data_IF_773321244397
#
_entry.id   IF_773321244397
#
_cell.length_a   1.000
_cell.length_b   1.000
_cell.length_c   1.000
_cell.angle_alpha   90.00
_cell.angle_beta   90.00
_cell.angle_gamma   90.00
#
_symmetry.space_group_name_H-M   'P 1'
#
loop_
_entity.id
_entity.type
_entity.pdbx_description
1 polymer ?
#
# COMPACT_ATOMS: atom_id res chain seq x y z
N UNK A 1 14.50 12.10 -59.85
CA UNK A 1 13.22 12.58 -58.75
C UNK A 1 14.00 11.19 -57.63
N UNK A 2 14.26 11.12 -56.32
CA UNK A 2 14.17 10.43 -55.21
C UNK A 2 13.54 10.68 -54.47
N UNK A 3 12.49 10.13 -54.35
CA UNK A 3 11.42 10.54 -52.97
C UNK A 3 12.24 10.06 -51.62
N UNK A 4 12.87 10.79 -50.75
CA UNK A 4 13.26 10.83 -49.59
C UNK A 4 11.73 10.12 -48.94
N UNK A 5 11.89 8.84 -48.30
CA UNK A 5 10.66 7.86 -47.22
C UNK A 5 10.76 8.86 -46.06
N UNK A 6 9.77 8.90 -45.34
CA UNK A 6 9.57 9.96 -44.07
C UNK A 6 10.35 9.10 -42.80
N UNK A 7 11.19 9.35 -42.22
CA UNK A 7 11.95 8.87 -40.86
C UNK A 7 10.75 8.54 -39.80
N UNK A 8 10.30 7.51 -39.65
CA UNK A 8 9.82 7.28 -38.75
C UNK A 8 10.22 7.46 -37.12
N UNK A 9 9.68 8.44 -36.63
CA UNK A 9 10.18 8.87 -35.23
C UNK A 9 9.61 8.11 -34.40
N UNK A 10 10.53 7.04 -34.05
CA UNK A 10 9.99 5.82 -32.83
C UNK A 10 10.49 6.63 -31.55
N UNK A 11 9.12 7.33 -31.29
CA UNK A 11 8.73 7.89 -29.38
C UNK A 11 8.78 6.59 -29.22
N UNK A 12 10.15 5.57 -28.34
CA UNK A 12 10.05 4.85 -27.76
C UNK A 12 9.28 5.95 -26.20
N UNK A 13 8.31 5.57 -26.16
CA UNK A 13 7.38 5.98 -24.85
C UNK A 13 7.67 4.76 -23.90
N UNK A 14 8.82 4.63 -22.87
CA UNK A 14 9.05 3.88 -22.08
C UNK A 14 8.70 4.40 -21.35
N UNK A 15 7.03 4.25 -20.40
CA UNK A 15 6.71 4.53 -19.57
C UNK A 15 7.67 4.22 -18.44
N UNK A 16 8.38 4.99 -17.41
CA UNK A 16 9.25 4.42 -16.63
C UNK A 16 8.12 4.06 -15.66
N UNK A 17 8.34 3.02 -15.22
CA UNK A 17 6.91 1.80 -14.06
C UNK A 17 7.47 2.85 -13.27
N UNK A 18 6.49 3.50 -12.55
CA UNK A 18 6.63 4.14 -11.03
C UNK A 18 7.14 3.19 -9.90
N UNK A 19 8.24 3.60 -9.44
CA UNK A 19 8.61 2.81 -8.00
C UNK A 19 7.58 2.01 -7.21
N UNK A 20 7.64 1.24 -6.64
CA UNK A 20 6.90 0.46 -5.60
C UNK A 20 6.33 1.12 -4.15
N UNK A 21 5.79 1.62 -3.75
CA UNK A 21 5.61 2.05 -2.20
C UNK A 21 4.93 1.34 -1.81
N UNK A 22 5.18 0.73 -0.22
CA UNK A 22 4.28 0.04 0.49
C UNK A 22 4.41 1.14 1.61
N UNK A 23 3.10 1.70 2.00
CA UNK A 23 2.53 2.05 3.03
C UNK A 23 2.30 1.37 4.47
N UNK A 24 3.22 1.02 5.20
CA UNK A 24 3.32 -0.31 6.47
C UNK A 24 2.58 0.28 7.87
N UNK A 25 2.08 -0.15 8.11
CA UNK A 25 1.11 0.47 9.51
C UNK A 25 1.18 -0.60 10.32
N UNK A 26 1.53 -1.01 11.55
CA UNK A 26 1.31 -1.61 12.68
C UNK A 26 0.53 -1.10 13.64
N UNK A 27 -0.45 -1.98 13.55
CA UNK A 27 -2.14 -1.49 14.54
C UNK A 27 -1.45 -2.41 16.12
N UNK A 28 -2.23 -1.40 16.68
CA UNK A 28 -2.26 -2.50 18.37
C UNK A 28 -3.67 -1.60 19.28
N UNK A 29 -4.67 -2.14 19.56
CA UNK A 29 -5.58 -1.32 19.96
C UNK A 29 -5.84 -0.09 19.43
N UNK A 30 -6.35 0.11 18.10
CA UNK A 30 -6.50 1.23 16.92
C UNK A 30 -7.81 1.59 16.61
N UNK A 31 -8.70 1.20 16.89
CA UNK A 31 -10.20 0.51 16.37
C UNK A 31 -10.52 2.32 16.26
N UNK A 32 -10.46 3.30 17.42
CA UNK A 32 -11.01 4.39 16.98
C UNK A 32 -10.18 5.37 16.37
N UNK A 33 -8.75 4.68 16.06
CA UNK A 33 -8.31 5.79 15.15
C UNK A 33 -7.28 5.26 13.33
N UNK A 34 -7.83 3.79 13.26
CA UNK A 34 -7.09 3.37 11.79
C UNK A 34 -7.79 4.41 10.76
N UNK A 35 -8.94 4.64 10.87
CA UNK A 35 -9.64 5.20 9.87
C UNK A 35 -9.15 6.65 9.55
N UNK A 36 -8.88 7.20 10.55
CA UNK A 36 -8.02 8.37 10.47
C UNK A 36 -7.13 8.62 10.19
N UNK A 37 -6.11 7.21 10.50
CA UNK A 37 -4.67 7.19 9.46
C UNK A 37 -4.94 6.97 8.55
N UNK A 38 -5.49 6.23 7.88
CA UNK A 38 -5.97 5.83 6.66
C UNK A 38 -6.50 7.21 5.88
N UNK A 39 -7.19 7.69 6.18
CA UNK A 39 -7.84 9.35 5.34
C UNK A 39 -6.73 10.34 5.65
N UNK A 40 -5.61 10.15 6.56
CA UNK A 40 -4.16 10.63 5.94
C UNK A 40 -3.52 10.87 5.35
N UNK A 41 -3.42 9.34 4.59
CA UNK A 41 -2.48 9.25 3.12
C UNK A 41 -2.75 9.93 2.29
N UNK A 42 -2.17 10.53 2.03
CA UNK A 42 -2.09 11.62 0.91
C UNK A 42 -2.35 10.69 -0.94
N UNK A 43 -3.49 10.76 -1.52
CA UNK A 43 -3.63 10.81 -2.63
C UNK A 43 -2.65 11.21 -3.93
N UNK A 44 -1.50 11.93 -3.50
CA UNK A 44 -0.41 12.60 -4.28
C UNK A 44 0.24 11.81 -4.46
N UNK A 45 0.54 10.22 -3.35
CA UNK A 45 1.82 9.78 -3.62
C UNK A 45 1.59 8.94 -5.49
N UNK A 46 0.61 8.65 -5.50
CA UNK A 46 -0.19 8.06 -6.66
C UNK A 46 0.40 8.80 -7.98
N UNK A 47 1.01 9.75 -8.14
CA UNK A 47 1.64 10.79 -9.15
C UNK A 47 3.07 9.98 -9.44
N UNK A 48 3.87 9.21 -8.33
CA UNK A 48 5.22 8.90 -8.50
C UNK A 48 5.09 7.46 -7.75
N UNK A 49 4.47 7.06 -7.16
CA UNK A 49 4.28 5.75 -7.44
C UNK A 49 3.54 4.55 -7.10
N UNK A 50 3.73 3.94 -7.46
CA UNK A 50 3.05 2.35 -7.38
C UNK A 50 2.27 1.90 -5.78
N UNK A 51 1.40 2.31 -5.47
CA UNK A 51 1.17 2.91 -3.74
C UNK A 51 0.02 1.72 -3.81
N UNK A 52 0.75 0.41 -2.15
CA UNK A 52 -0.02 -0.07 -1.61
C UNK A 52 0.06 0.07 -0.20
N UNK A 53 -1.04 -0.41 0.27
CA UNK A 53 -1.02 -0.03 2.00
C UNK A 53 -1.13 -1.23 2.70
N UNK A 54 -0.05 -1.55 3.91
CA UNK A 54 -0.39 -3.01 4.27
C UNK A 54 -0.73 -2.42 6.00
N UNK A 55 -1.99 -3.16 6.86
CA UNK A 55 -2.20 -3.13 8.02
C UNK A 55 -2.17 -4.49 8.47
N UNK A 56 -0.85 -4.58 10.07
CA UNK A 56 -1.09 -5.51 10.80
C UNK A 56 -1.41 -5.41 11.82
N UNK A 57 -2.54 -6.09 12.74
CA UNK A 57 -3.14 -5.90 13.78
C UNK A 57 -2.07 -6.59 14.60
N UNK A 58 -1.73 -6.07 15.37
CA UNK A 58 -1.13 -7.18 16.76
C UNK A 58 -1.59 -7.76 17.68
N UNK A 59 -2.28 -8.50 17.85
CA UNK A 59 -3.24 -9.39 18.12
C UNK A 59 -3.85 -8.18 19.41
N UNK A 60 -4.44 -7.47 18.82
CA UNK A 60 -5.66 -6.24 19.32
C UNK A 60 -6.63 -7.06 20.57
N UNK A 61 -7.18 -6.27 21.55
CA UNK A 61 -8.25 -6.70 22.52
C UNK A 61 -9.62 -6.21 21.67
N UNK A 62 -8.99 -5.14 21.10
CA UNK A 62 -10.31 -4.23 20.55
C UNK A 62 -10.93 -4.81 18.69
N UNK A 63 -11.25 -4.05 18.55
CA UNK A 63 -12.15 -4.48 17.40
C UNK A 63 -11.20 -3.91 16.12
N UNK A 64 -9.97 -3.88 16.21
CA UNK A 64 -8.88 -3.06 15.30
C UNK A 64 -8.96 -3.59 13.89
N UNK A 65 -8.49 -5.32 14.39
CA UNK A 65 -8.94 -6.21 12.85
C UNK A 65 -10.39 -5.75 11.55
N UNK A 66 -11.49 -6.41 12.85
CA UNK A 66 -12.77 -5.96 12.10
C UNK A 66 -13.13 -4.74 11.28
N UNK A 67 -12.62 -3.42 12.50
CA UNK A 67 -12.87 -2.06 11.82
C UNK A 67 -12.02 -1.74 10.69
N UNK A 68 -10.40 -2.57 10.34
CA UNK A 68 -10.04 -2.36 9.22
C UNK A 68 -10.46 -2.95 8.13
N UNK A 69 -10.58 -4.33 8.37
CA UNK A 69 -11.07 -5.56 7.59
C UNK A 69 -12.32 -4.80 6.57
N UNK A 70 -13.11 -4.24 7.46
CA UNK A 70 -14.76 -3.41 7.18
C UNK A 70 -14.03 -2.38 6.10
N UNK A 71 -13.32 -1.18 6.54
CA UNK A 71 -12.96 -0.27 5.79
C UNK A 71 -12.34 -0.70 4.35
N UNK A 72 -12.01 -2.12 4.11
CA UNK A 72 -10.68 -2.52 3.21
C UNK A 72 -12.30 -3.27 2.24
N UNK A 73 -13.36 -3.39 2.66
CA UNK A 73 -14.43 -3.93 1.98
C UNK A 73 -15.51 -3.08 1.73
N UNK A 74 -15.73 -1.60 2.09
CA UNK A 74 -16.70 -0.34 1.89
C UNK A 74 -16.33 0.52 1.50
N UNK A 75 -14.60 0.88 1.32
CA UNK A 75 -14.14 2.11 0.87
C UNK A 75 -13.35 1.67 -0.34
N UNK A 76 -14.25 2.99 -1.23
CA UNK A 76 -13.43 2.66 -2.47
C UNK A 76 -12.14 3.45 -2.25
N UNK A 77 -11.12 2.91 -1.63
CA UNK A 77 -9.72 3.16 -1.17
C UNK A 77 -9.42 3.71 -2.31
N UNK A 78 -8.12 4.72 -2.44
CA UNK A 78 -7.24 4.96 -3.44
C UNK A 78 -6.28 3.92 -3.81
N UNK A 79 -5.92 3.49 -3.31
CA UNK A 79 -5.02 2.34 -2.87
C UNK A 79 -5.33 0.88 -2.87
N UNK A 80 -4.74 0.18 -2.89
CA UNK A 80 -4.77 -1.51 -2.29
C UNK A 80 -4.21 -1.21 -1.01
N UNK A 81 -5.38 -1.83 -0.23
CA UNK A 81 -5.46 -2.20 1.51
C UNK A 81 -5.10 -3.74 1.67
N UNK A 82 -4.20 -3.83 2.47
CA UNK A 82 -4.09 -5.35 2.82
C UNK A 82 -4.34 -5.10 3.93
N UNK A 83 -5.28 -5.83 4.97
CA UNK A 83 -5.29 -6.17 6.28
C UNK A 83 -4.96 -7.48 7.02
N UNK A 84 -3.73 -7.34 7.62
CA UNK A 84 -3.24 -8.83 8.66
C UNK A 84 -4.08 -9.24 10.08
N UNK A 85 -3.68 -10.19 10.61
CA UNK A 85 -3.56 -9.87 11.68
C UNK A 85 -2.37 -11.17 12.07
N UNK A 86 -1.69 -10.78 13.52
CA UNK A 86 -1.12 -11.78 14.28
C UNK A 86 -1.61 -12.45 15.15
N UNK A 87 -1.20 -13.64 15.54
CA UNK A 87 -2.59 -14.24 16.64
C UNK A 87 -1.47 -14.05 17.81
N UNK A 88 -0.27 -13.95 18.10
CA UNK A 88 0.27 -13.17 19.27
C UNK A 88 0.78 -11.83 19.21
N UNK A 89 1.07 -11.18 20.22
CA UNK A 89 1.55 -9.77 19.87
C UNK A 89 3.19 -9.84 19.14
N UNK A 90 3.94 -9.57 18.24
CA UNK A 90 5.01 -9.50 18.04
C UNK A 90 5.90 -8.49 18.33
N UNK A 91 5.32 -7.15 18.90
CA UNK A 91 6.05 -6.02 19.43
C UNK A 91 6.11 -5.18 18.09
N UNK A 92 7.12 -4.38 18.47
CA UNK A 92 7.17 -3.47 17.01
C UNK A 92 7.92 -3.99 15.91
N UNK A 93 9.42 -4.24 16.86
CA UNK A 93 10.39 -5.07 16.36
C UNK A 93 9.95 -6.02 15.33
N UNK A 94 9.06 -7.05 15.79
CA UNK A 94 8.77 -8.32 14.96
C UNK A 94 7.90 -7.92 13.87
N UNK A 95 6.84 -7.05 14.22
CA UNK A 95 6.26 -6.35 13.04
C UNK A 95 6.75 -5.68 11.73
N UNK A 96 7.96 -5.26 11.92
CA UNK A 96 8.54 -4.91 11.40
C UNK A 96 9.53 -5.63 10.31
N UNK A 97 9.87 -6.78 10.81
CA UNK A 97 10.26 -8.09 10.42
C UNK A 97 9.08 -8.30 9.34
N UNK A 98 8.21 -8.90 10.07
CA UNK A 98 6.82 -9.18 9.40
C UNK A 98 6.62 -8.63 7.96
N UNK A 99 6.74 -7.02 8.42
CA UNK A 99 6.42 -6.15 7.06
C UNK A 99 7.13 -5.74 6.19
N UNK A 100 8.60 -5.57 6.06
CA UNK A 100 9.64 -5.84 5.16
C UNK A 100 9.15 -7.59 4.58
N UNK A 101 9.05 -8.31 5.04
CA UNK A 101 8.73 -9.81 4.54
C UNK A 101 7.73 -9.22 3.49
N UNK A 102 6.62 -9.16 3.88
CA UNK A 102 5.70 -8.72 2.88
C UNK A 102 6.11 -8.24 1.98
N UNK A 103 7.00 -6.66 1.96
CA UNK A 103 7.31 -5.92 1.31
C UNK A 103 8.63 -6.69 0.03
N UNK A 104 9.29 -7.94 0.25
CA UNK A 104 10.08 -7.97 -0.44
C UNK A 104 9.96 -9.37 -1.28
N UNK A 105 8.64 -10.07 -0.67
CA UNK A 105 8.38 -11.17 -1.25
C UNK A 105 7.50 -11.43 -2.42
N UNK A 106 6.31 -10.52 -2.01
CA UNK A 106 4.93 -9.96 -2.92
C UNK A 106 4.98 -9.37 -4.43
#
# INVERSE_FOLDING_TARGET
MTALLPHKSSSNNNLIAKPRLLVFIVAYNAEASIASVLSRIPYSLTHNYDVEILIIDDSSRDNTFEVAESIRKTENFAFPLHVLYNPDNQGYGGNQKIGYHFAVTK
#
